data_IF_139964948817
#
_entry.id   IF_139964948817
#
_cell.length_a   1.000
_cell.length_b   1.000
_cell.length_c   1.000
_cell.angle_alpha   90.00
_cell.angle_beta   90.00
_cell.angle_gamma   90.00
#
_symmetry.space_group_name_H-M   'P 1'
#
loop_
_entity.id
_entity.type
_entity.pdbx_description
1 polymer ?
#
# COMPACT_ATOMS: atom_id res chain seq x y z
N UNK A 1 33.04 -42.89 -15.66
CA UNK A 1 31.05 -42.42 -16.32
C UNK A 1 30.74 -41.28 -14.84
N UNK A 2 30.06 -40.00 -15.78
CA UNK A 2 29.87 -38.60 -14.95
C UNK A 2 28.71 -38.48 -14.75
N UNK A 3 28.10 -38.42 -13.62
CA UNK A 3 26.63 -38.92 -13.37
C UNK A 3 26.24 -37.12 -13.26
N UNK A 4 25.58 -36.53 -14.00
CA UNK A 4 24.89 -35.13 -14.15
C UNK A 4 24.17 -35.28 -12.80
N UNK A 5 24.23 -33.77 -12.09
CA UNK A 5 23.03 -33.54 -11.44
C UNK A 5 22.22 -32.18 -12.14
N UNK A 6 20.60 -32.84 -12.27
CA UNK A 6 20.09 -31.39 -12.99
C UNK A 6 19.56 -30.99 -11.53
N UNK A 7 19.63 -29.48 -12.25
CA UNK A 7 19.47 -28.78 -11.10
C UNK A 7 17.77 -28.40 -11.48
N UNK A 8 17.61 -28.57 -10.10
CA UNK A 8 15.80 -28.43 -9.78
C UNK A 8 15.59 -26.67 -9.11
N UNK A 9 15.93 -26.02 -9.85
CA UNK A 9 15.62 -24.31 -9.38
C UNK A 9 14.68 -23.22 -9.82
N UNK A 10 13.47 -24.00 -10.40
CA UNK A 10 12.46 -23.13 -10.63
C UNK A 10 10.88 -23.14 -10.36
N UNK A 11 10.84 -22.92 -9.12
CA UNK A 11 9.16 -23.39 -8.60
C UNK A 11 8.67 -21.54 -7.25
N UNK A 12 9.48 -20.94 -6.77
CA UNK A 12 9.22 -20.01 -5.73
C UNK A 12 8.70 -18.78 -6.06
N UNK A 13 8.87 -18.97 -7.18
CA UNK A 13 8.33 -16.90 -7.82
C UNK A 13 6.58 -17.16 -7.52
N UNK A 14 6.34 -18.46 -8.07
CA UNK A 14 4.64 -18.59 -8.36
C UNK A 14 3.82 -18.76 -7.54
N UNK A 15 4.12 -18.54 -6.08
CA UNK A 15 3.47 -19.09 -4.60
C UNK A 15 3.00 -17.52 -3.96
N UNK A 16 4.59 -16.77 -4.06
CA UNK A 16 4.45 -15.27 -3.59
C UNK A 16 3.21 -14.54 -4.14
N UNK A 17 3.37 -14.41 -5.84
CA UNK A 17 2.40 -14.08 -6.34
C UNK A 17 0.90 -14.41 -6.17
N UNK A 18 0.69 -15.54 -6.13
CA UNK A 18 -0.80 -16.15 -5.65
C UNK A 18 -1.14 -15.91 -4.03
N UNK A 19 -0.27 -15.10 -2.87
CA UNK A 19 -0.43 -14.71 -2.03
C UNK A 19 -1.07 -13.72 -2.00
N UNK A 20 -0.63 -12.46 -2.83
CA UNK A 20 -0.99 -10.88 -3.25
C UNK A 20 -1.99 -10.66 -3.84
N UNK A 21 -2.04 -11.84 -4.68
CA UNK A 21 -3.54 -11.80 -5.80
C UNK A 21 -4.93 -12.27 -4.94
N UNK A 22 -4.26 -13.10 -4.15
CA UNK A 22 -5.59 -14.11 -3.42
C UNK A 22 -5.61 -12.83 -2.12
N UNK A 23 -4.99 -11.88 -1.30
CA UNK A 23 -5.35 -10.41 -0.66
C UNK A 23 -5.73 -9.70 -1.30
N UNK A 24 -5.31 -9.15 -2.37
CA UNK A 24 -6.08 -8.31 -3.61
C UNK A 24 -7.57 -8.45 -3.89
N UNK A 25 -7.69 -9.63 -4.37
CA UNK A 25 -9.21 -10.29 -4.57
C UNK A 25 -9.90 -10.53 -3.78
N UNK A 26 -9.81 -10.99 -2.53
CA UNK A 26 -10.44 -10.95 -1.01
C UNK A 26 -10.79 -9.12 -0.69
N UNK A 27 -9.85 -8.91 -0.80
CA UNK A 27 -10.00 -7.22 -0.20
C UNK A 27 -10.99 -6.50 -1.11
N UNK A 28 -10.68 -6.61 -2.07
CA UNK A 28 -11.83 -5.89 -3.12
C UNK A 28 -12.93 -6.63 -2.87
N UNK A 29 -13.17 -7.96 -2.77
CA UNK A 29 -14.58 -8.54 -2.73
C UNK A 29 -15.15 -8.10 -1.44
N UNK A 30 -14.30 -7.45 -0.41
CA UNK A 30 -14.87 -7.16 1.31
C UNK A 30 -14.98 -5.54 1.25
N UNK A 31 -14.47 -4.86 0.05
CA UNK A 31 -15.08 -3.74 -0.10
C UNK A 31 -16.71 -3.22 0.07
N UNK A 32 -16.76 -2.13 0.81
CA UNK A 32 -18.51 -1.79 0.75
C UNK A 32 -19.29 -1.94 -0.25
N UNK A 33 -20.63 -2.40 -0.25
CA UNK A 33 -21.29 -2.03 -1.76
C UNK A 33 -21.31 -1.26 -2.62
N UNK A 34 -20.87 -0.87 -3.54
CA UNK A 34 -20.73 -0.14 -4.01
C UNK A 34 -19.60 1.56 -4.19
N UNK A 35 -18.43 1.02 -3.52
CA UNK A 35 -17.52 1.98 -3.86
C UNK A 35 -16.65 1.34 -4.04
N UNK A 36 -15.93 2.45 -5.09
CA UNK A 36 -14.94 1.97 -5.64
C UNK A 36 -13.74 3.25 -5.09
N UNK A 37 -12.37 2.16 -5.06
CA UNK A 37 -10.98 2.63 -5.02
C UNK A 37 -10.18 2.83 -6.08
N UNK A 38 -9.71 3.62 -6.77
CA UNK A 38 -8.57 3.43 -7.58
C UNK A 38 -7.45 4.23 -7.48
N UNK A 39 -6.44 3.38 -7.10
CA UNK A 39 -4.98 3.70 -7.13
C UNK A 39 -3.96 3.91 -8.51
N UNK A 40 -3.91 5.22 -8.57
CA UNK A 40 -2.97 5.82 -9.99
C UNK A 40 -1.27 6.64 -9.12
N UNK A 41 -0.75 6.88 -9.68
CA UNK A 41 0.69 7.69 -9.62
C UNK A 41 0.13 9.14 -9.85
N UNK A 42 0.44 9.90 -9.44
CA UNK A 42 -0.33 11.39 -9.12
C UNK A 42 0.31 12.47 -10.05
N UNK A 43 2.41 11.78 -10.67
CA UNK A 43 2.80 12.23 -11.81
C UNK A 43 2.73 11.60 -12.71
N UNK A 44 1.74 10.40 -12.92
CA UNK A 44 1.65 9.90 -14.05
C UNK A 44 2.61 9.11 -14.66
N UNK A 45 3.94 8.45 -13.97
CA UNK A 45 5.15 8.15 -14.07
C UNK A 45 4.68 6.27 -13.44
N UNK A 46 5.71 5.99 -13.91
CA UNK A 46 5.62 4.52 -13.40
C UNK A 46 6.85 3.99 -13.39
N UNK A 47 7.88 4.89 -13.55
CA UNK A 47 9.30 4.60 -12.95
C UNK A 47 10.45 5.06 -12.16
N UNK A 48 10.78 4.65 -11.03
CA UNK A 48 11.55 5.39 -9.92
C UNK A 48 12.58 4.59 -9.91
N UNK A 49 13.55 5.87 -8.70
CA UNK A 49 14.58 4.82 -8.34
C UNK A 49 14.59 4.47 -6.62
N UNK A 50 15.14 4.19 -6.54
CA UNK A 50 14.80 3.37 -4.85
C UNK A 50 15.26 4.55 -4.05
N UNK A 51 15.75 5.95 -4.28
CA UNK A 51 15.57 7.22 -3.62
C UNK A 51 14.48 8.07 -3.36
N UNK A 52 14.01 7.33 -4.42
CA UNK A 52 12.44 8.48 -4.96
C UNK A 52 11.50 8.14 -3.72
N UNK A 53 10.68 9.05 -3.59
CA UNK A 53 9.43 8.72 -3.14
C UNK A 53 8.22 8.33 -4.48
N UNK A 54 7.12 8.01 -4.20
CA UNK A 54 5.87 7.19 -5.29
C UNK A 54 4.89 7.75 -4.78
N UNK A 55 4.74 9.04 -5.59
CA UNK A 55 3.82 10.07 -5.14
C UNK A 55 2.20 9.08 -5.74
N UNK A 56 1.16 9.21 -4.94
CA UNK A 56 0.15 8.77 -5.53
C UNK A 56 -1.30 9.42 -5.37
N UNK A 57 -2.36 9.36 -6.12
CA UNK A 57 -3.70 9.62 -6.17
C UNK A 57 -4.87 8.17 -5.67
N UNK A 58 -5.19 8.50 -4.74
CA UNK A 58 -6.30 7.72 -4.39
C UNK A 58 -7.78 8.60 -4.83
N UNK A 59 -8.46 7.59 -5.69
CA UNK A 59 -9.53 8.14 -5.91
C UNK A 59 -11.04 7.22 -5.77
N UNK A 60 -11.41 7.83 -5.10
CA UNK A 60 -13.24 7.54 -4.37
C UNK A 60 -14.27 7.39 -5.35
N UNK A 61 -14.83 6.57 -5.59
CA UNK A 61 -16.52 6.91 -5.80
C UNK A 61 -17.31 5.93 -5.58
N UNK A 62 -18.96 6.13 -5.81
CA UNK A 62 -19.75 5.33 -5.09
C UNK A 62 -20.98 5.10 -5.52
N UNK A 63 -21.55 4.66 -5.96
CA UNK A 63 -23.05 4.15 -7.12
C UNK A 63 -23.79 4.53 -5.70
N UNK A 64 -23.42 4.71 -4.59
CA UNK A 64 -24.85 4.70 -3.51
C UNK A 64 -24.38 6.03 -2.51
N UNK A 65 -25.15 7.15 -2.99
CA UNK A 65 -25.36 8.75 -2.83
C UNK A 65 -25.16 8.43 -1.34
N UNK A 66 -24.76 10.10 -0.76
CA UNK A 66 -24.87 9.89 0.86
C UNK A 66 -24.56 8.54 1.70
N UNK A 67 -24.68 7.72 1.49
CA UNK A 67 -24.15 6.30 2.11
C UNK A 67 -22.56 5.94 2.94
N UNK A 68 -21.55 6.80 2.06
CA UNK A 68 -20.31 7.05 2.84
C UNK A 68 -19.76 8.20 2.46
N UNK A 69 -18.23 8.48 3.31
CA UNK A 69 -17.65 9.42 3.21
C UNK A 69 -16.46 9.02 3.64
N UNK A 70 -15.61 10.02 2.74
CA UNK A 70 -14.02 9.81 2.84
C UNK A 70 -13.22 10.49 3.60
N UNK A 71 -12.39 10.62 4.59
CA UNK A 71 -11.63 11.21 4.54
C UNK A 71 -10.27 11.59 3.68
N UNK A 72 -10.27 12.90 3.80
CA UNK A 72 -9.30 13.76 2.50
C UNK A 72 -7.79 14.27 2.90
N UNK A 73 -7.70 14.46 4.01
CA UNK A 73 -6.89 14.79 4.69
C UNK A 73 -5.49 13.51 5.78
N UNK A 74 -4.29 14.15 5.32
CA UNK A 74 -3.42 12.57 5.99
C UNK A 74 -2.87 12.81 7.44
N UNK A 75 -3.78 13.45 8.28
CA UNK A 75 -3.29 13.73 9.33
C UNK A 75 -4.23 13.03 10.86
N UNK A 76 -5.23 12.09 10.16
CA UNK A 76 -6.22 12.14 11.20
C UNK A 76 -5.30 10.28 11.43
N UNK A 77 -6.36 9.71 12.18
CA UNK A 77 -6.28 8.27 12.76
C UNK A 77 -6.57 7.43 11.36
N UNK A 78 -7.70 7.75 10.67
CA UNK A 78 -8.15 7.33 9.50
C UNK A 78 -7.64 7.46 8.19
N UNK A 79 -6.82 8.58 8.08
CA UNK A 79 -5.83 8.95 7.23
C UNK A 79 -4.33 8.30 6.87
N UNK A 80 -3.90 8.46 8.61
CA UNK A 80 -3.00 7.59 8.65
C UNK A 80 -3.11 6.16 8.89
N UNK A 81 -3.50 5.33 8.62
CA UNK A 81 -4.27 3.86 8.28
C UNK A 81 -3.96 3.22 7.04
N UNK A 82 -3.44 4.41 6.16
CA UNK A 82 -3.47 3.49 4.46
C UNK A 82 -2.04 1.99 4.50
N UNK A 83 -2.18 1.36 4.15
CA UNK A 83 -1.51 0.53 3.98
C UNK A 83 -1.24 0.06 2.54
N UNK A 84 0.08 0.45 1.83
CA UNK A 84 0.68 -0.25 0.60
C UNK A 84 1.38 -1.44 0.81
N UNK A 85 0.28 -1.74 0.13
CA UNK A 85 0.73 -3.73 -0.02
C UNK A 85 1.27 -3.70 -1.20
N UNK A 86 2.65 -4.57 -1.38
CA UNK A 86 3.79 -4.12 -2.88
C UNK A 86 4.73 -5.72 -2.70
N UNK A 87 4.78 -5.88 -3.75
CA UNK A 87 5.20 -7.49 -3.93
C UNK A 87 6.13 -7.04 -5.66
N UNK A 88 7.25 -7.54 -5.43
CA UNK A 88 8.43 -7.37 -6.49
C UNK A 88 8.95 -8.43 -6.40
N UNK A 89 10.66 -8.93 -7.53
CA UNK A 89 11.18 -9.37 -7.85
C UNK A 89 11.83 -9.61 -6.25
N UNK A 90 12.08 -11.28 -6.42
CA UNK A 90 12.85 -12.29 -5.47
C UNK A 90 11.96 -11.80 -4.29
N UNK A 91 10.66 -11.41 -4.32
CA UNK A 91 10.25 -11.27 -3.29
C UNK A 91 9.30 -12.32 -2.49
N UNK A 92 9.29 -13.53 -1.70
CA UNK A 92 8.75 -14.77 -0.67
C UNK A 92 7.51 -13.92 -0.95
N UNK A 93 7.05 -12.85 0.11
CA UNK A 93 5.74 -12.82 0.19
C UNK A 93 5.48 -11.07 -0.34
N UNK A 94 4.42 -10.23 0.20
CA UNK A 94 4.09 -9.29 0.23
C UNK A 94 4.65 -8.33 1.22
N UNK A 95 4.86 -7.29 0.95
CA UNK A 95 5.38 -6.19 2.25
C UNK A 95 4.19 -4.99 2.04
N UNK A 96 4.11 -4.79 3.74
CA UNK A 96 2.75 -3.88 4.05
C UNK A 96 3.55 -2.45 4.42
N UNK A 97 3.38 -1.52 3.97
CA UNK A 97 3.82 0.02 4.77
C UNK A 97 2.86 0.10 5.76
N UNK A 98 1.93 -0.16 6.15
CA UNK A 98 1.15 -0.13 7.58
C UNK A 98 2.18 -0.27 8.45
N UNK A 99 2.35 1.14 9.25
CA UNK A 99 2.99 0.92 10.64
C UNK A 99 2.04 0.12 11.81
N UNK A 100 2.76 -1.18 12.49
CA UNK A 100 2.11 -1.52 13.55
C UNK A 100 1.48 -0.76 14.35
N UNK A 101 1.79 0.97 14.97
CA UNK A 101 1.67 1.58 16.22
C UNK A 101 1.11 2.30 15.05
N UNK A 102 -0.53 2.61 15.34
CA UNK A 102 -1.17 3.27 15.26
C UNK A 102 -0.81 4.75 15.20
N UNK A 103 0.16 5.51 13.91
CA UNK A 103 0.07 6.68 14.18
C UNK A 103 -0.29 7.51 13.57
N UNK A 104 -1.03 8.70 14.49
CA UNK A 104 -2.46 9.55 14.17
C UNK A 104 -3.00 10.01 15.13
N UNK A 105 -2.21 11.32 15.26
CA UNK A 105 -3.46 12.50 15.92
C UNK A 105 -5.36 12.16 15.74
N UNK A 106 -6.08 12.65 16.51
CA UNK A 106 -7.06 13.03 16.51
C UNK A 106 -7.40 14.43 16.61
N UNK A 107 -7.09 14.92 14.78
CA UNK A 107 -6.97 16.21 14.59
C UNK A 107 -8.58 16.91 14.61
N UNK A 108 -8.86 17.87 14.72
CA UNK A 108 -10.22 18.86 15.11
C UNK A 108 -10.53 19.27 13.68
N UNK A 109 -9.42 18.61 12.63
CA UNK A 109 -10.39 19.52 11.23
C UNK A 109 -10.31 18.62 10.47
N UNK A 110 -11.30 17.57 10.14
CA UNK A 110 -11.87 16.56 9.17
C UNK A 110 -11.69 17.29 7.94
N UNK A 111 -11.35 16.89 7.12
CA UNK A 111 -11.71 16.96 5.40
C UNK A 111 -12.44 16.11 5.17
N UNK A 112 -13.55 15.02 5.72
CA UNK A 112 -14.18 14.63 5.33
C UNK A 112 -15.57 15.08 4.88
N UNK A 113 -15.43 14.20 3.51
CA UNK A 113 -16.66 14.75 2.23
C UNK A 113 -17.70 13.18 2.24
N UNK A 114 -18.54 13.79 1.47
CA UNK A 114 -19.82 12.42 1.01
C UNK A 114 -18.65 12.11 -0.27
N UNK A 115 -18.39 11.19 -0.70
CA UNK A 115 -18.26 9.97 -1.52
C UNK A 115 -19.40 10.31 -2.92
N UNK A 116 -19.51 10.48 -3.82
CA UNK A 116 -20.48 10.99 -4.50
C UNK A 116 -20.50 10.32 -6.03
N UNK A 117 -20.74 10.10 -7.18
CA UNK A 117 -20.46 9.76 -8.54
C UNK A 117 -19.18 10.39 -9.29
N UNK A 118 -19.13 11.36 -8.76
CA UNK A 118 -17.69 12.51 -9.26
C UNK A 118 -16.80 11.90 -8.15
N UNK A 119 -15.66 11.74 -9.34
CA UNK A 119 -13.94 11.23 -7.92
C UNK A 119 -13.65 12.08 -6.92
N UNK A 120 -13.94 11.74 -5.81
CA UNK A 120 -12.85 12.43 -4.49
C UNK A 120 -11.18 12.02 -4.55
N UNK A 121 -10.59 12.55 -4.42
CA UNK A 121 -9.09 13.13 -4.42
C UNK A 121 -8.35 12.79 -3.75
N UNK A 122 -7.69 11.71 -3.00
CA UNK A 122 -6.79 11.98 -1.76
C UNK A 122 -5.15 11.97 -2.33
N UNK A 123 -4.28 12.67 -1.75
CA UNK A 123 -2.88 12.37 -2.41
C UNK A 123 -2.75 11.27 -1.14
N UNK A 124 -1.21 10.48 -1.43
CA UNK A 124 -0.69 9.85 -0.71
C UNK A 124 0.65 9.64 -0.76
N UNK A 125 1.86 9.57 -0.05
CA UNK A 125 3.10 9.13 -0.51
C UNK A 125 3.89 7.77 0.07
N UNK A 126 4.56 7.38 -1.14
CA UNK A 126 5.38 6.32 -0.65
C UNK A 126 6.79 6.50 -0.67
N UNK A 127 7.05 6.48 0.63
CA UNK A 127 9.12 6.41 0.80
C UNK A 127 9.79 5.35 0.65
N UNK A 128 10.10 5.01 -0.76
CA UNK A 128 11.22 3.73 -0.90
C UNK A 128 12.31 3.60 0.20
N UNK A 129 12.46 4.76 0.40
CA UNK A 129 13.98 4.93 1.40
C UNK A 129 13.46 4.39 2.52
N UNK A 130 12.15 4.57 2.95
CA UNK A 130 11.76 4.93 4.83
C UNK A 130 11.15 3.27 4.85
N UNK A 131 10.69 2.88 3.53
CA UNK A 131 10.22 1.08 3.49
C UNK A 131 11.36 0.05 3.49
N UNK A 132 12.67 0.62 2.89
CA UNK A 132 13.38 0.00 2.45
C UNK A 132 14.64 -0.21 3.80
N UNK A 133 14.52 0.95 4.78
CA UNK A 133 15.12 0.76 5.58
C UNK A 133 14.19 0.07 7.00
N UNK A 134 13.43 0.06 6.81
CA UNK A 134 12.42 -0.88 7.72
C UNK A 134 12.30 -1.80 7.52
N UNK A 135 12.56 -2.46 6.01
CA UNK A 135 12.61 -3.79 5.92
C UNK A 135 14.19 -4.42 6.39
N UNK A 136 15.08 -3.73 5.92
CA UNK A 136 16.13 -3.88 6.01
C UNK A 136 16.72 -4.04 8.50
N UNK A 137 16.12 -3.21 8.75
CA UNK A 137 16.24 -3.14 10.28
C UNK A 137 15.44 -4.13 10.65
N UNK A 138 14.62 -4.73 9.78
CA UNK A 138 13.26 -5.58 10.70
C UNK A 138 12.64 -5.26 11.77
N UNK A 139 12.46 -3.94 11.80
CA UNK A 139 11.17 -3.00 12.56
C UNK A 139 9.89 -3.74 12.62
N UNK A 140 9.71 -3.44 13.50
CA UNK A 140 8.25 -4.11 13.53
C UNK A 140 6.80 -3.38 13.39
N UNK A 141 7.68 -2.61 12.56
CA UNK A 141 6.22 -1.60 11.96
C UNK A 141 6.20 -2.61 10.76
N UNK A 142 6.20 -3.65 10.64
CA UNK A 142 5.22 -4.10 9.64
C UNK A 142 4.72 -5.28 10.27
N UNK A 143 3.56 -5.70 9.74
CA UNK A 143 2.64 -6.95 9.96
C UNK A 143 3.85 -8.14 9.83
N UNK A 144 3.98 -8.81 10.93
CA UNK A 144 5.33 -10.14 10.59
C UNK A 144 4.50 -11.14 9.87
N UNK A 145 4.67 -11.71 8.91
CA UNK A 145 4.25 -12.81 8.05
C UNK A 145 3.14 -13.82 9.11
N UNK A 146 2.29 -14.62 8.37
CA UNK A 146 1.45 -14.65 8.74
C UNK A 146 2.11 -16.01 9.60
N UNK A 147 1.61 -16.53 10.70
CA UNK A 147 2.33 -17.93 11.33
C UNK A 147 2.61 -19.36 10.56
N UNK A 148 2.03 -19.48 9.83
CA UNK A 148 1.98 -20.25 8.78
C UNK A 148 3.25 -20.56 7.34
N UNK A 149 3.77 -18.86 7.85
CA UNK A 149 4.77 -18.78 6.67
C UNK A 149 6.04 -19.07 7.50
N UNK A 150 6.89 -19.77 6.28
CA UNK A 150 8.23 -20.00 6.48
C UNK A 150 9.01 -18.58 5.80
N UNK A 151 8.66 -18.16 5.16
CA UNK A 151 8.95 -17.08 3.95
C UNK A 151 9.64 -16.31 4.97
N UNK A 152 10.86 -15.74 4.54
CA UNK A 152 11.71 -14.68 5.29
C UNK A 152 11.70 -13.26 4.61
N UNK A 153 10.60 -12.43 4.99
CA UNK A 153 10.42 -11.21 3.86
C UNK A 153 12.57 -10.83 3.54
N UNK A 154 11.85 -10.08 2.26
CA UNK A 154 13.27 -9.70 1.56
C UNK A 154 13.92 -8.38 2.63
N UNK A 155 14.86 -8.74 2.82
CA UNK A 155 15.62 -8.12 3.48
C UNK A 155 15.89 -6.53 3.32
N UNK A 156 15.64 -6.04 1.39
CA UNK A 156 15.70 -4.84 0.80
C UNK A 156 14.85 -4.57 -0.26
N UNK A 157 14.53 -3.59 -0.36
CA UNK A 157 14.24 -3.38 -1.64
C UNK A 157 14.99 -3.81 -3.22
N UNK A 158 14.62 -4.11 -4.11
CA UNK A 158 15.41 -4.72 -5.45
C UNK A 158 15.05 -3.44 -6.33
N UNK A 159 15.95 -3.30 -7.54
CA UNK A 159 15.44 -3.03 -8.76
C UNK A 159 14.57 -4.17 -9.55
N UNK A 160 13.75 -3.89 -10.18
CA UNK A 160 12.84 -4.81 -11.12
C UNK A 160 11.62 -4.06 -10.67
N UNK A 161 10.72 -4.76 -11.31
CA UNK A 161 8.92 -4.42 -11.43
C UNK A 161 8.37 -5.07 -10.44
N UNK A 162 7.42 -4.30 -9.81
CA UNK A 162 6.37 -4.28 -8.88
C UNK A 162 5.21 -3.59 -8.76
N UNK A 163 4.06 -4.76 -7.89
CA UNK A 163 2.68 -4.51 -8.35
C UNK A 163 2.25 -4.20 -7.13
N UNK A 164 1.87 -3.72 -7.05
CA UNK A 164 1.26 -2.47 -5.55
C UNK A 164 -0.16 -2.41 -5.39
N UNK A 165 -0.91 -2.90 -4.36
CA UNK A 165 -2.20 -2.00 -4.52
C UNK A 165 -2.35 -1.38 -2.92
N UNK A 166 -3.12 -0.72 -2.58
CA UNK A 166 -3.57 -0.10 -1.67
C UNK A 166 -4.83 -0.29 -0.52
N UNK A 167 -4.62 -0.46 1.05
CA UNK A 167 -5.41 -0.69 1.68
C UNK A 167 -5.77 0.49 2.56
N UNK A 168 -7.09 1.41 2.78
CA UNK A 168 -7.22 2.14 3.22
C UNK A 168 -8.51 2.37 4.20
N UNK A 169 -8.41 2.46 5.43
CA UNK A 169 -9.45 3.09 6.60
C UNK A 169 -10.04 4.37 6.34
N UNK A 170 -10.05 5.28 5.39
CA UNK A 170 -9.94 6.44 5.13
C UNK A 170 -11.72 6.66 4.78
N UNK A 171 -12.51 5.90 4.76
CA UNK A 171 -13.62 5.64 4.20
C UNK A 171 -14.37 5.26 5.21
N UNK A 172 -15.72 6.13 5.96
CA UNK A 172 -16.52 5.85 6.88
C UNK A 172 -17.85 5.67 5.96
N UNK A 173 -19.04 5.02 7.16
CA UNK A 173 -20.41 5.42 7.09
C UNK A 173 -20.85 6.66 7.02
N UNK A 174 -21.55 7.25 6.30
CA UNK A 174 -22.24 8.41 6.18
C UNK A 174 -21.46 9.71 6.94
N UNK A 175 -23.06 10.56 7.89
CA UNK A 175 -22.17 11.07 8.87
C UNK A 175 -22.80 10.53 9.96
N UNK A 176 -22.12 10.43 11.36
CA UNK A 176 -22.46 9.97 12.06
C UNK A 176 -23.76 10.40 13.03
N UNK A 177 -24.81 10.41 13.21
CA UNK A 177 -25.80 10.92 13.73
C UNK A 177 -26.40 11.86 15.08
N UNK A 178 -25.09 11.97 15.97
CA UNK A 178 -24.71 12.41 16.79
C UNK A 178 -23.11 12.18 16.79
N UNK A 179 -22.94 13.52 17.86
CA UNK A 179 -21.45 14.26 18.38
C UNK A 179 -21.10 13.04 19.31
N UNK A 180 -21.57 11.92 19.85
CA UNK A 180 -21.22 10.98 20.83
C UNK A 180 -20.55 9.47 19.81
N UNK A 181 -20.63 9.97 18.54
CA UNK A 181 -20.29 8.65 17.97
C UNK A 181 -18.85 9.47 17.74
N UNK A 182 -17.49 9.20 18.02
CA UNK A 182 -16.59 9.54 17.89
C UNK A 182 -15.92 9.30 16.66
N UNK A 183 -15.96 10.83 16.38
CA UNK A 183 -15.99 11.69 15.18
C UNK A 183 -14.19 11.24 15.08
N UNK A 184 -13.16 10.32 15.53
CA UNK A 184 -12.17 10.15 15.64
C UNK A 184 -11.50 8.47 15.07
N UNK A 185 -12.39 7.68 15.25
CA UNK A 185 -12.09 6.18 15.49
C UNK A 185 -11.85 5.80 14.11
N UNK A 186 -11.27 4.79 14.19
CA UNK A 186 -10.98 4.06 12.59
C UNK A 186 -12.30 3.78 12.10
N UNK A 187 -12.15 4.05 10.65
CA UNK A 187 -12.81 3.55 10.16
C UNK A 187 -13.65 2.14 10.54
N UNK A 188 -14.92 1.68 10.60
CA UNK A 188 -15.66 0.52 10.54
C UNK A 188 -15.34 -0.50 9.87
N UNK A 189 -15.00 -0.08 8.43
CA UNK A 189 -14.23 -1.26 7.15
C UNK A 189 -13.05 -0.60 6.38
N UNK A 190 -12.18 -1.30 6.35
CA UNK A 190 -11.46 -1.17 4.91
C UNK A 190 -11.66 -1.66 3.71
N UNK A 191 -10.98 -0.62 2.87
CA UNK A 191 -11.53 -0.56 1.06
C UNK A 191 -9.93 -0.86 0.28
N UNK A 192 -9.84 -1.67 -0.23
CA UNK A 192 -8.75 -2.21 -1.06
C UNK A 192 -8.89 -1.28 -2.26
N UNK A 193 -7.95 -0.83 -3.25
CA UNK A 193 -7.96 -0.36 -4.25
C UNK A 193 -9.15 -1.43 -5.70
N UNK A 194 -9.36 -1.41 -6.47
CA UNK A 194 -10.31 -1.77 -7.35
C UNK A 194 -9.31 -2.48 -8.37
N UNK A 195 -7.95 -1.88 -8.41
CA UNK A 195 -6.79 -1.92 -9.56
C UNK A 195 -5.44 -2.22 -8.64
N UNK A 196 -4.66 -3.21 -9.78
CA UNK A 196 -3.30 -2.96 -9.14
C UNK A 196 -2.52 -2.40 -9.92
N UNK A 197 -1.18 -1.55 -9.11
CA UNK A 197 -0.60 -0.50 -10.07
C UNK A 197 0.77 -1.02 -10.20
N UNK A 198 1.34 -0.74 -11.59
CA UNK A 198 2.53 -1.64 -11.96
C UNK A 198 3.56 -0.11 -11.89
N UNK A 199 4.91 -0.51 -11.34
CA UNK A 199 6.06 0.03 -11.59
C UNK A 199 7.14 -0.30 -11.58
N UNK A 200 7.89 0.22 -12.17
CA UNK A 200 9.42 0.11 -12.18
C UNK A 200 10.65 0.85 -11.17
N UNK A 201 11.06 0.18 -10.87
CA UNK A 201 12.10 0.54 -9.67
C UNK A 201 13.25 0.36 -10.14
N UNK A 202 14.38 1.48 -10.08
CA UNK A 202 15.69 1.47 -11.05
C UNK A 202 16.87 1.30 -9.67
N UNK A 203 17.55 1.07 -9.60
CA UNK A 203 18.76 1.09 -8.93
C UNK A 203 19.49 3.02 -8.81
N UNK A 204 19.84 3.50 -7.90
CA UNK A 204 20.61 4.67 -7.73
C UNK A 204 21.42 4.55 -8.45
N UNK A 205 21.28 5.45 -9.18
CA UNK A 205 22.56 6.10 -10.15
C UNK A 205 24.06 6.03 -9.38
N UNK A 206 24.95 5.21 -9.23
CA UNK A 206 26.30 5.98 -8.21
C UNK A 206 26.83 7.00 -9.07
N UNK A 207 26.42 7.94 -7.82
CA UNK A 207 27.35 9.75 -8.17
C UNK A 207 28.59 9.08 -7.90
N UNK A 208 29.52 8.82 -9.06
CA UNK A 208 30.37 8.63 -9.54
C UNK A 208 31.34 10.11 -8.74
N UNK A 209 31.80 10.11 -7.65
CA UNK A 209 32.47 11.34 -6.49
C UNK A 209 33.73 11.91 -7.79
N UNK A 210 33.33 12.58 -8.45
CA UNK A 210 34.11 13.38 -9.09
C UNK A 210 34.40 14.12 -8.31
N UNK A 211 35.78 13.90 -7.26
CA UNK A 211 36.86 15.28 -7.04
C UNK A 211 37.76 14.63 -7.62
N UNK A 212 37.85 15.41 -9.03
CA UNK A 212 39.19 15.93 -9.64
C UNK A 212 39.68 17.19 -8.90
N UNK A 213 41.35 16.35 -8.65
CA UNK A 213 42.18 17.42 -7.62
C UNK A 213 42.46 19.02 -8.40
#
# INVERSE_FOLDING_TARGET
MRAGIALLFVSLSCVAQSSFDNEHTVGVKENPPGITLTLATADGHNIYNLSDDIPFTLSFTTSKLHRYTVELSGGSLAGASDDVVLIGPEMAEAVHSRSLVPVGYPCCESNRRYITRAPRVRFAMLSLTRLNAALRFKWPLYRPPRPDSSAVPSSELKAGDYEIFIQTRSVMRGWPRSEKETFHAESDFVVTSNNVLHVKILQNASKKSGFEH
#
